data_IF_477395834016
#
_entry.id   IF_477395834016
#
_cell.length_a   1.000
_cell.length_b   1.000
_cell.length_c   1.000
_cell.angle_alpha   90.00
_cell.angle_beta   90.00
_cell.angle_gamma   90.00
#
_symmetry.space_group_name_H-M   'P 1'
#
loop_
_entity.id
_entity.type
_entity.pdbx_description
1 polymer ?
#
# COMPACT_ATOMS: atom_id res chain seq x y z
N UNK A 1 24.32 14.37 -21.60
CA UNK A 1 24.67 13.39 -20.73
C UNK A 1 24.12 13.52 -19.26
N UNK A 2 22.81 14.42 -19.60
CA UNK A 2 22.29 15.08 -18.08
C UNK A 2 20.78 14.25 -17.31
N UNK A 3 20.88 13.31 -17.31
CA UNK A 3 19.84 11.89 -16.93
C UNK A 3 20.10 11.07 -15.17
N UNK A 4 20.86 12.03 -14.38
CA UNK A 4 20.92 11.47 -13.33
C UNK A 4 20.76 11.40 -12.08
N UNK A 5 20.41 13.02 -11.64
CA UNK A 5 19.76 13.93 -10.52
C UNK A 5 18.42 14.44 -10.43
N UNK A 6 17.67 13.59 -10.98
CA UNK A 6 16.12 13.80 -10.16
C UNK A 6 16.05 12.59 -9.01
N UNK A 7 16.79 12.71 -7.91
CA UNK A 7 16.90 11.89 -6.60
C UNK A 7 15.08 11.23 -6.59
N UNK A 8 15.11 10.31 -6.86
CA UNK A 8 14.11 9.09 -6.72
C UNK A 8 13.89 9.18 -5.53
N UNK A 9 12.47 10.60 -5.18
CA UNK A 9 11.94 10.47 -3.76
C UNK A 9 10.95 9.66 -3.63
N UNK A 10 10.58 9.07 -3.80
CA UNK A 10 9.73 7.72 -3.59
C UNK A 10 10.48 6.68 -2.98
N UNK A 11 11.64 6.62 -3.46
CA UNK A 11 12.98 5.45 -2.88
C UNK A 11 13.55 6.05 -1.72
N UNK A 12 13.69 7.09 -2.10
CA UNK A 12 14.21 8.31 -0.14
C UNK A 12 13.09 8.09 0.62
N UNK A 13 11.73 8.29 0.74
CA UNK A 13 10.94 7.66 1.56
C UNK A 13 10.51 6.42 1.32
N UNK A 14 10.38 5.60 0.78
CA UNK A 14 10.17 4.16 0.99
C UNK A 14 11.46 3.59 1.94
N UNK A 15 12.59 4.31 1.87
CA UNK A 15 14.23 3.61 2.39
C UNK A 15 13.94 4.48 3.74
N UNK A 16 13.53 5.82 4.01
CA UNK A 16 13.31 6.39 4.85
C UNK A 16 11.99 5.56 5.59
N UNK A 17 10.74 5.33 5.82
CA UNK A 17 10.01 5.03 5.85
C UNK A 17 10.73 3.50 6.80
N UNK A 18 11.33 2.48 6.04
CA UNK A 18 11.47 1.39 6.48
C UNK A 18 12.89 1.42 7.53
N UNK A 19 13.79 2.09 7.28
CA UNK A 19 15.30 2.35 7.56
C UNK A 19 15.49 3.00 8.62
N UNK A 20 14.43 4.28 8.76
CA UNK A 20 14.63 5.21 9.77
C UNK A 20 13.18 6.00 10.14
N UNK A 21 12.09 4.65 10.76
CA UNK A 21 11.07 5.10 10.57
C UNK A 21 10.59 6.14 11.89
N UNK A 22 11.59 6.67 13.20
CA UNK A 22 11.64 7.31 13.80
C UNK A 22 11.84 8.64 13.15
N UNK A 23 11.91 9.17 11.84
CA UNK A 23 12.18 10.65 11.49
C UNK A 23 11.35 11.07 10.79
N UNK A 24 9.92 11.41 12.03
CA UNK A 24 8.29 11.18 11.16
C UNK A 24 8.76 12.31 10.47
N UNK A 25 8.67 13.64 10.51
CA UNK A 25 9.04 14.54 9.92
C UNK A 25 9.58 14.94 8.47
N UNK A 26 10.43 14.35 8.66
CA UNK A 26 11.42 13.68 7.11
C UNK A 26 10.66 12.98 6.10
N UNK A 27 9.95 12.07 6.78
CA UNK A 27 8.89 10.77 5.75
C UNK A 27 7.83 11.99 5.66
N UNK A 28 7.14 12.73 6.25
CA UNK A 28 6.16 13.55 5.60
C UNK A 28 5.97 14.55 4.74
N UNK A 29 7.50 15.18 4.93
CA UNK A 29 7.98 16.17 3.86
C UNK A 29 7.86 15.31 2.45
N UNK A 30 8.98 14.34 2.30
CA UNK A 30 8.73 13.26 1.00
C UNK A 30 7.69 12.56 1.05
N UNK A 31 6.47 12.46 1.61
CA UNK A 31 5.35 11.69 1.22
C UNK A 31 4.80 12.69 0.75
N UNK A 32 4.47 14.31 1.34
CA UNK A 32 3.46 14.97 0.23
C UNK A 32 4.71 15.83 -0.74
N UNK A 33 6.26 15.44 -1.27
CA UNK A 33 6.47 15.89 -2.43
C UNK A 33 6.32 14.84 -3.28
N UNK A 34 6.39 13.28 -2.65
CA UNK A 34 5.76 12.18 -3.94
C UNK A 34 4.24 12.25 -4.49
N UNK A 35 3.00 12.63 -3.27
CA UNK A 35 2.34 12.91 -3.78
C UNK A 35 2.03 14.46 -4.58
N UNK A 36 2.49 15.50 -4.73
CA UNK A 36 2.89 16.22 -5.36
C UNK A 36 3.48 16.13 -6.85
N UNK A 37 4.54 15.39 -6.93
CA UNK A 37 5.05 14.82 -8.17
C UNK A 37 4.32 13.94 -8.75
N UNK A 38 3.17 12.73 -8.14
CA UNK A 38 2.03 12.05 -8.54
C UNK A 38 1.05 12.65 -8.85
N UNK A 39 0.60 14.30 -8.53
CA UNK A 39 -0.18 15.00 -9.24
C UNK A 39 -0.05 15.62 -10.56
N UNK A 40 1.34 15.86 -10.79
CA UNK A 40 2.21 16.34 -11.62
C UNK A 40 2.45 15.50 -13.17
N UNK A 41 1.77 13.96 -13.14
CA UNK A 41 2.50 13.12 -13.64
C UNK A 41 3.87 12.66 -13.59
N UNK A 42 4.71 13.82 -13.00
CA UNK A 42 6.16 12.79 -13.07
C UNK A 42 6.43 11.38 -12.23
N UNK A 43 5.17 11.19 -11.54
CA UNK A 43 5.90 10.30 -10.69
C UNK A 43 4.60 8.96 -10.89
N UNK A 44 4.60 8.15 -11.97
CA UNK A 44 3.80 7.40 -12.68
C UNK A 44 2.90 6.61 -10.94
N UNK A 45 1.76 6.65 -10.98
CA UNK A 45 0.90 6.03 -9.84
C UNK A 45 0.85 4.44 -9.85
N UNK A 46 1.29 3.89 -11.00
CA UNK A 46 1.99 1.92 -11.12
C UNK A 46 3.12 2.21 -10.40
N UNK A 47 3.98 2.87 -10.54
CA UNK A 47 5.17 2.81 -9.28
C UNK A 47 5.49 3.33 -8.74
N UNK A 48 4.41 4.08 -7.78
CA UNK A 48 4.45 4.51 -6.58
C UNK A 48 3.11 3.08 -6.39
N UNK A 49 2.26 2.54 -6.20
CA UNK A 49 1.51 1.29 -5.95
C UNK A 49 2.36 0.19 -5.80
N UNK A 50 3.34 -0.08 -6.75
CA UNK A 50 3.97 -1.33 -7.08
C UNK A 50 5.11 -1.59 -6.37
N UNK A 51 6.06 -0.05 -5.78
CA UNK A 51 7.30 0.15 -5.23
C UNK A 51 7.02 0.47 -3.63
N UNK A 52 5.56 0.87 -2.97
CA UNK A 52 5.18 0.94 -1.70
C UNK A 52 4.56 -0.58 -1.40
N UNK A 53 4.25 -1.67 -2.26
CA UNK A 53 3.95 -2.80 -2.00
C UNK A 53 5.12 -3.40 -2.01
N UNK A 54 6.07 -3.30 -2.55
CA UNK A 54 7.34 -4.03 -2.48
C UNK A 54 7.76 -3.85 -1.07
N UNK A 55 7.55 -3.27 -0.40
CA UNK A 55 7.70 -2.99 0.97
C UNK A 55 7.14 -3.45 1.85
N UNK A 56 6.48 -3.88 1.44
CA UNK A 56 5.57 -5.23 2.36
C UNK A 56 6.57 -6.37 3.12
N UNK A 57 7.38 -7.01 1.85
CA UNK A 57 8.45 -7.94 2.35
C UNK A 57 9.67 -7.21 3.10
N UNK A 58 9.52 -5.50 2.80
CA UNK A 58 10.99 -5.19 4.06
C UNK A 58 10.24 -4.53 5.91
N UNK A 59 8.88 -4.42 5.49
CA UNK A 59 8.70 -3.69 7.18
C UNK A 59 8.91 -4.90 8.28
N UNK A 60 10.04 -4.30 8.82
CA UNK A 60 9.94 -5.12 10.22
C UNK A 60 9.20 -4.54 10.89
N UNK A 61 8.94 -3.26 10.84
CA UNK A 61 8.67 -2.50 12.07
C UNK A 61 7.27 -2.09 12.33
N UNK A 62 6.16 -1.61 12.80
CA UNK A 62 4.64 -0.82 12.92
C UNK A 62 4.73 0.19 12.70
N UNK A 63 6.08 0.90 12.72
CA UNK A 63 6.13 2.35 12.35
C UNK A 63 6.32 2.12 10.96
N UNK A 64 6.95 1.31 10.19
CA UNK A 64 6.94 1.62 9.02
C UNK A 64 5.67 1.08 8.53
N UNK A 65 5.33 0.11 8.67
CA UNK A 65 3.71 -0.43 8.13
C UNK A 65 2.65 0.83 8.37
N UNK A 66 2.87 2.11 9.54
CA UNK A 66 2.00 3.06 9.53
C UNK A 66 2.59 3.90 8.44
N UNK A 67 4.07 4.41 8.31
CA UNK A 67 3.94 5.25 7.30
C UNK A 67 3.62 4.94 6.14
N UNK A 68 3.80 3.81 5.53
CA UNK A 68 3.41 2.99 4.39
C UNK A 68 2.12 3.43 4.27
N UNK A 69 1.17 2.86 5.04
CA UNK A 69 -0.66 3.01 5.80
C UNK A 69 -1.26 5.12 5.25
N UNK A 70 -0.29 5.72 5.51
CA UNK A 70 -0.64 7.71 5.76
C UNK A 70 0.06 7.52 4.50
N UNK A 71 1.14 6.81 3.73
CA UNK A 71 0.82 7.02 2.46
C UNK A 71 -0.07 7.05 0.95
N UNK A 72 -0.75 5.74 1.23
CA UNK A 72 -1.47 5.09 0.70
C UNK A 72 -2.69 6.07 0.57
N UNK A 73 -3.64 5.85 2.38
CA UNK A 73 -4.45 6.99 2.45
C UNK A 73 -4.36 8.08 1.56
N UNK A 74 -3.10 9.28 1.57
CA UNK A 74 -3.20 10.53 1.38
C UNK A 74 -2.54 10.45 -0.25
N UNK A 75 -2.60 8.71 -1.21
CA UNK A 75 -2.65 8.84 -2.05
C UNK A 75 -4.28 8.30 -2.88
N UNK A 76 -4.96 8.10 -1.90
CA UNK A 76 -5.96 7.96 -2.28
C UNK A 76 -7.04 8.86 -1.97
N UNK A 77 -6.68 10.01 -1.22
CA UNK A 77 -7.61 11.39 -0.83
C UNK A 77 -7.14 12.30 -2.03
N UNK A 78 -5.77 12.13 -2.21
CA UNK A 78 -5.50 13.29 -3.36
C UNK A 78 -5.91 13.20 -5.33
N UNK A 79 -5.41 11.69 -4.96
CA UNK A 79 -5.64 10.73 -6.66
C UNK A 79 -6.36 10.10 -7.21
N UNK A 80 -7.41 10.57 -7.75
CA UNK A 80 -8.77 10.28 -8.07
C UNK A 80 -8.68 8.62 -8.49
N UNK A 81 -7.50 8.21 -9.38
CA UNK A 81 -7.41 7.02 -10.21
C UNK A 81 -6.51 6.12 -9.43
N UNK A 82 -6.12 6.65 -8.35
CA UNK A 82 -4.96 5.33 -7.37
C UNK A 82 -6.12 4.60 -6.98
N UNK A 83 -6.92 4.31 -6.25
CA UNK A 83 -7.44 3.06 -6.00
C UNK A 83 -7.54 1.71 -7.46
N UNK A 84 -8.28 2.64 -8.41
CA UNK A 84 -7.72 1.99 -9.12
C UNK A 84 -6.57 0.89 -9.56
N UNK A 85 -5.72 2.08 -10.27
CA UNK A 85 -4.22 1.64 -10.43
C UNK A 85 -3.50 0.60 -9.10
N UNK A 86 -3.56 1.13 -7.81
CA UNK A 86 -3.15 0.02 -6.96
C UNK A 86 -3.88 -1.31 -6.73
N UNK A 87 -5.42 -1.46 -7.30
CA UNK A 87 -5.91 -2.73 -7.31
C UNK A 87 -5.85 -3.61 -8.23
N UNK A 88 -5.33 -3.12 -9.68
CA UNK A 88 -4.32 -3.91 -10.50
C UNK A 88 -3.06 -4.63 -9.94
N UNK A 89 -2.34 -3.72 -9.89
CA UNK A 89 -0.97 -3.89 -9.02
C UNK A 89 -1.00 -4.98 -8.30
N UNK A 90 -2.07 -5.00 -7.31
CA UNK A 90 -1.94 -5.87 -6.18
C UNK A 90 -2.57 -6.96 -6.49
N UNK A 91 -3.88 -7.28 -7.61
CA UNK A 91 -3.89 -8.38 -8.64
C UNK A 91 -2.86 -8.71 -9.52
N UNK A 92 -1.80 -8.51 -10.26
CA UNK A 92 -1.14 -8.91 -10.81
C UNK A 92 -0.29 -9.54 -9.96
N UNK A 93 0.38 -8.82 -8.44
CA UNK A 93 1.52 -9.42 -7.52
C UNK A 93 1.06 -10.09 -6.51
N UNK A 94 -0.23 -10.28 -6.58
CA UNK A 94 -1.09 -11.51 -5.52
C UNK A 94 -0.32 -12.69 -5.57
N UNK A 95 0.12 -13.46 -6.40
CA UNK A 95 0.45 -14.75 -6.50
C UNK A 95 2.05 -14.84 -5.84
N UNK A 96 2.82 -13.83 -5.82
CA UNK A 96 4.21 -13.89 -5.71
C UNK A 96 4.13 -13.24 -3.92
N UNK A 97 3.10 -12.76 -3.34
CA UNK A 97 2.76 -11.98 -1.75
C UNK A 97 1.99 -13.56 -1.36
N UNK A 98 1.38 -14.03 -2.14
CA UNK A 98 0.67 -15.41 -1.40
C UNK A 98 1.84 -15.92 -1.22
N UNK A 99 2.79 -16.28 -1.98
CA UNK A 99 4.13 -17.01 -1.64
C UNK A 99 5.05 -16.45 -0.64
N UNK A 100 4.89 -15.13 -0.23
CA UNK A 100 5.75 -15.04 0.43
C UNK A 100 6.07 -15.17 2.10
N UNK A 101 6.78 -14.60 3.01
CA UNK A 101 6.89 -15.22 4.36
C UNK A 101 4.99 -14.41 4.80
N UNK A 102 4.77 -14.66 5.81
CA UNK A 102 3.67 -14.23 6.87
C UNK A 102 3.22 -13.05 6.94
N UNK A 103 4.14 -12.41 7.12
CA UNK A 103 4.42 -10.88 7.54
C UNK A 103 4.27 -10.03 7.06
N UNK A 104 4.80 -10.39 5.36
CA UNK A 104 4.95 -9.46 3.96
C UNK A 104 3.12 -9.94 3.23
N UNK A 105 2.40 -11.37 3.88
CA UNK A 105 1.17 -11.23 3.57
C UNK A 105 0.08 -10.43 4.45
N UNK A 106 0.09 -10.33 5.70
CA UNK A 106 -0.35 -9.23 6.46
C UNK A 106 0.05 -7.74 6.34
N UNK A 107 0.97 -7.51 5.90
CA UNK A 107 1.10 -6.16 5.79
C UNK A 107 0.37 -5.81 4.55
N UNK A 108 0.85 -6.87 3.42
CA UNK A 108 0.12 -6.54 2.26
C UNK A 108 -1.59 -6.22 2.11
N UNK A 109 -1.81 -7.09 3.13
CA UNK A 109 -3.31 -7.29 3.11
C UNK A 109 -3.86 -5.72 4.02
N UNK A 110 -3.11 -5.41 5.17
CA UNK A 110 -3.25 -4.47 5.62
C UNK A 110 -3.55 -3.00 5.13
N UNK A 111 -2.37 -2.84 3.83
CA UNK A 111 -2.54 -1.70 2.56
C UNK A 111 -3.29 -1.47 1.90
N UNK A 112 -4.12 -2.54 1.48
CA UNK A 112 -5.06 -3.02 0.59
C UNK A 112 -6.16 -3.01 1.65
N UNK A 113 -6.51 -2.96 2.47
CA UNK A 113 -7.69 -2.67 3.29
C UNK A 113 -7.71 -0.72 3.98
N UNK A 114 -6.10 -0.48 3.86
CA UNK A 114 -6.11 1.19 3.48
C UNK A 114 -6.75 1.60 2.13
N UNK A 115 -6.23 1.26 0.92
CA UNK A 115 -6.60 1.46 0.14
C UNK A 115 -8.49 1.10 -0.17
N UNK A 116 -8.89 0.29 -0.06
CA UNK A 116 -10.24 -0.17 0.68
C UNK A 116 -11.00 1.17 1.09
N UNK A 117 -10.60 1.18 2.01
CA UNK A 117 -11.12 1.83 3.41
C UNK A 117 -11.33 3.36 2.80
N UNK A 118 -10.06 4.25 2.39
CA UNK A 118 -10.07 5.27 1.37
C UNK A 118 -10.82 5.47 0.89
N UNK A 119 -11.11 4.38 -0.62
CA UNK A 119 -11.76 5.01 -1.48
C UNK A 119 -13.00 4.31 -1.42
N UNK A 120 -14.06 4.01 -0.26
CA UNK A 120 -15.02 3.53 0.06
C UNK A 120 -15.56 5.18 0.73
N UNK A 121 -14.73 5.71 1.75
CA UNK A 121 -15.11 6.57 2.06
C UNK A 121 -15.29 8.16 1.35
N UNK A 122 -14.02 8.14 -0.17
CA UNK A 122 -14.39 8.97 -1.41
C UNK A 122 -15.35 8.85 -2.15
N UNK A 123 -15.99 7.35 -2.52
CA UNK A 123 -16.88 6.97 -2.95
C UNK A 123 -18.40 7.63 -2.84
N UNK A 124 -18.29 8.80 -3.69
CA UNK A 124 -19.76 9.46 -4.04
C UNK A 124 -20.47 8.86 -5.18
N UNK A 125 -20.76 7.65 -5.62
CA UNK A 125 -21.14 7.14 -6.75
C UNK A 125 -21.59 5.46 -6.88
N UNK A 126 -21.62 5.23 -8.28
CA UNK A 126 -22.09 3.53 -9.10
C UNK A 126 -20.46 2.80 -8.29
N UNK A 127 -20.84 1.39 -8.13
CA UNK A 127 -20.38 0.31 -7.67
C UNK A 127 -18.64 0.36 -9.06
N UNK A 128 -17.91 1.11 -8.19
CA UNK A 128 -16.28 1.22 -9.04
C UNK A 128 -15.84 -0.69 -9.70
N UNK A 129 -15.49 -0.64 -10.89
CA UNK A 129 -15.48 -1.60 -11.42
C UNK A 129 -13.91 -2.09 -11.06
N UNK A 130 -12.99 -1.64 -10.38
CA UNK A 130 -11.86 -2.38 -9.84
C UNK A 130 -11.97 -2.91 -8.19
N UNK A 131 -13.16 -2.63 -7.45
CA UNK A 131 -13.24 -3.21 -6.74
C UNK A 131 -13.65 -4.82 -6.30
N UNK A 132 -14.14 -5.63 -7.14
CA UNK A 132 -14.16 -6.75 -6.95
C UNK A 132 -12.68 -6.99 -7.90
N UNK A 133 -11.83 -6.66 -8.33
CA UNK A 133 -10.60 -7.36 -8.14
C UNK A 133 -9.41 -7.00 -7.09
N UNK A 134 -9.94 -5.94 -6.50
CA UNK A 134 -9.07 -5.83 -5.31
C UNK A 134 -10.09 -6.53 -3.83
N UNK A 135 -11.16 -6.71 -3.74
CA UNK A 135 -11.62 -7.58 -3.18
C UNK A 135 -10.80 -9.35 -3.38
N UNK A 136 -10.72 -9.69 -4.68
CA UNK A 136 -10.10 -11.14 -5.04
C UNK A 136 -9.16 -11.18 -4.48
N UNK A 137 -8.17 -10.15 -4.71
CA UNK A 137 -6.84 -9.72 -4.38
C UNK A 137 -6.84 -10.18 -2.56
N UNK A 138 -7.65 -9.39 -1.91
CA UNK A 138 -7.55 -9.56 -0.33
C UNK A 138 -7.83 -10.95 0.43
N UNK A 139 -9.16 -11.30 -1.01
CA UNK A 139 -9.79 -12.86 -0.22
C UNK A 139 -8.68 -13.74 -0.60
N UNK A 140 -7.35 -13.74 -1.55
CA UNK A 140 -6.53 -14.90 -1.99
C UNK A 140 -5.04 -14.82 -0.39
N UNK A 141 -4.80 -12.85 -0.08
CA UNK A 141 -4.32 -13.01 0.27
C UNK A 141 -4.44 -13.11 1.90
N UNK A 142 -5.87 -13.04 2.15
CA UNK A 142 -6.15 -13.88 3.77
C UNK A 142 -6.31 -15.27 3.87
N UNK A 143 -6.47 -16.03 2.61
CA UNK A 143 -6.66 -17.43 2.51
C UNK A 143 -5.06 -18.08 2.60
N UNK A 144 -4.24 -17.16 2.24
CA UNK A 144 -2.73 -17.84 2.08
C UNK A 144 -2.31 -17.63 3.76
N UNK A 145 -3.08 -16.71 4.43
CA UNK A 145 -2.40 -16.63 6.02
C UNK A 145 -3.22 -17.94 6.87
N UNK A 146 -3.90 -18.85 6.31
CA UNK A 146 -4.84 -20.00 7.23
C UNK A 146 -3.90 -20.98 7.52
N UNK A 147 -2.84 -21.51 6.97
CA UNK A 147 -1.67 -22.07 7.69
C UNK A 147 -0.82 -21.45 8.61
N UNK A 148 -0.95 -19.96 8.62
CA UNK A 148 0.49 -19.50 9.59
C UNK A 148 -0.02 -19.25 10.99
N UNK A 149 1.26 -18.88 11.46
CA UNK A 149 0.86 -18.85 12.81
C UNK A 149 0.11 -18.09 13.51
N UNK A 150 -1.13 -18.49 14.93
CA UNK A 150 -2.21 -18.24 15.00
C UNK A 150 -2.11 -16.56 14.97
N UNK A 151 -0.77 -16.27 16.02
CA UNK A 151 -0.97 -14.38 15.73
C UNK A 151 -1.07 -13.47 14.10
N UNK A 152 -0.57 -14.08 12.88
CA UNK A 152 -0.38 -13.54 11.50
C UNK A 152 -1.90 -13.58 11.30
N UNK A 153 -2.77 -14.66 11.50
CA UNK A 153 -4.16 -14.98 10.90
C UNK A 153 -4.56 -14.79 12.07
N UNK A 154 -4.47 -14.06 13.09
CA UNK A 154 -5.48 -12.96 14.33
C UNK A 154 -5.16 -11.60 13.21
N UNK A 155 -4.04 -11.05 13.25
CA UNK A 155 -3.35 -10.21 12.28
C UNK A 155 -4.34 -9.44 11.07
N UNK A 156 -4.42 -10.71 10.28
CA UNK A 156 -5.17 -10.44 9.00
C UNK A 156 -6.62 -10.50 8.86
N UNK A 157 -7.16 -11.23 10.02
CA UNK A 157 -8.68 -11.22 10.06
C UNK A 157 -8.81 -9.49 10.95
N UNK A 158 -8.29 -9.31 11.48
CA UNK A 158 -8.27 -8.19 12.93
C UNK A 158 -8.40 -6.56 11.29
N UNK A 159 -7.82 -6.92 10.43
CA UNK A 159 -7.44 -5.59 9.15
C UNK A 159 -8.61 -5.62 8.73
N UNK A 160 -9.45 -6.99 8.31
CA UNK A 160 -10.82 -7.01 7.95
C UNK A 160 -12.20 -6.92 8.67
N UNK A 161 -12.10 -7.00 9.60
CA UNK A 161 -13.12 -6.70 10.72
C UNK A 161 -13.37 -5.40 11.01
N UNK A 162 -12.05 -4.39 10.79
CA UNK A 162 -12.15 -3.19 11.16
C UNK A 162 -12.93 -2.39 9.73
N UNK A 163 -13.15 -3.00 8.39
CA UNK A 163 -13.73 -2.38 7.58
C UNK A 163 -14.83 -2.93 7.29
N UNK A 164 -15.35 -4.11 8.07
CA UNK A 164 -16.98 -4.36 8.54
C UNK A 164 -17.79 -3.38 9.49
N UNK A 165 -17.08 -2.92 10.16
CA UNK A 165 -17.57 -2.35 11.38
C UNK A 165 -17.86 -0.43 10.85
#
# INVERSE_FOLDING_TARGET
MATEQHEDVLRSLLDAAVLRPSHAVFIQSYQHEVIEKSKRGELPLKRLASQTLAEASRSQYRSSERHLRALLAEACAQLPAFPETFARVLSVRSAGLVASFASARVVALHLSCVVLDAALQAAEGPAQAWLPELLAAQSRLLEATVDDAPRSQQQARAALLKLLK
#
